data_IF_456806275936
#
_entry.id   IF_456806275936
#
_cell.length_a   1.000
_cell.length_b   1.000
_cell.length_c   1.000
_cell.angle_alpha   90.00
_cell.angle_beta   90.00
_cell.angle_gamma   90.00
#
_symmetry.space_group_name_H-M   'P 1'
#
loop_
_entity.id
_entity.type
_entity.pdbx_description
1 polymer ?
#
# COMPACT_ATOMS: atom_id res chain seq x y z
N UNK A 1 15.74 -8.42 -16.42
CA UNK A 1 14.22 -7.89 -15.83
C UNK A 1 12.74 -8.25 -16.52
N UNK A 2 12.05 -8.72 -16.03
CA UNK A 2 10.84 -9.47 -16.29
C UNK A 2 10.27 -7.99 -16.51
N UNK A 3 9.84 -7.74 -17.93
CA UNK A 3 8.61 -7.00 -18.87
C UNK A 3 7.63 -6.71 -18.33
N UNK A 4 6.70 -7.78 -17.86
CA UNK A 4 5.32 -8.28 -17.05
C UNK A 4 5.44 -7.86 -15.91
N UNK A 5 6.70 -8.40 -15.46
CA UNK A 5 6.06 -7.73 -13.86
C UNK A 5 6.58 -6.27 -13.72
N UNK A 6 7.43 -5.39 -14.60
CA UNK A 6 7.51 -4.00 -14.65
C UNK A 6 6.47 -3.84 -14.66
N UNK A 7 5.24 -3.85 -15.78
CA UNK A 7 4.17 -3.54 -16.54
C UNK A 7 2.85 -3.33 -14.50
N UNK A 8 2.92 -4.60 -14.32
CA UNK A 8 2.32 -4.57 -13.32
C UNK A 8 2.79 -3.86 -11.90
N UNK A 9 3.97 -3.77 -11.99
CA UNK A 9 4.64 -2.85 -10.67
C UNK A 9 4.27 -1.46 -11.23
N UNK A 10 4.03 -0.88 -12.28
CA UNK A 10 3.88 0.10 -12.48
C UNK A 10 2.60 0.32 -12.50
N UNK A 11 1.17 0.03 -12.63
CA UNK A 11 0.04 -0.21 -12.97
C UNK A 11 -0.48 -0.45 -10.95
N UNK A 12 0.05 -1.20 -10.44
CA UNK A 12 -0.08 -1.09 -8.52
C UNK A 12 0.39 -0.25 -8.48
N UNK A 13 1.72 0.72 -9.08
CA UNK A 13 2.17 1.81 -8.36
C UNK A 13 0.59 3.09 -8.56
N UNK A 14 0.27 3.35 -9.47
CA UNK A 14 -0.68 3.97 -10.03
C UNK A 14 -2.13 3.62 -9.27
N UNK A 15 -2.58 2.79 -8.86
CA UNK A 15 -3.73 2.77 -7.84
C UNK A 15 -3.24 2.92 -6.41
N UNK A 16 -2.12 2.56 -6.40
CA UNK A 16 -1.81 2.58 -4.59
C UNK A 16 -2.24 3.79 -4.63
N UNK A 17 -1.01 4.70 -5.49
CA UNK A 17 -1.38 6.09 -5.61
C UNK A 17 -2.81 7.09 -5.62
N UNK A 18 -3.50 6.54 -6.48
CA UNK A 18 -4.86 6.95 -6.54
C UNK A 18 -5.75 6.13 -4.72
N UNK A 19 -5.58 5.31 -4.93
CA UNK A 19 -6.07 5.06 -2.98
C UNK A 19 -5.62 6.07 -2.21
N UNK A 20 -4.13 6.71 -1.59
CA UNK A 20 -3.67 8.05 -1.30
C UNK A 20 -4.62 8.91 -1.08
N UNK A 21 -4.48 9.67 -2.40
CA UNK A 21 -5.27 10.46 -3.27
C UNK A 21 -6.50 10.37 -2.92
N UNK A 22 -7.45 9.32 -2.90
CA UNK A 22 -8.71 9.50 -2.79
C UNK A 22 -8.86 9.22 -0.82
N UNK A 23 -8.41 8.51 -0.17
CA UNK A 23 -8.22 7.96 1.09
C UNK A 23 -8.25 9.47 2.18
N UNK A 24 -7.17 10.45 1.77
CA UNK A 24 -6.51 11.61 2.89
C UNK A 24 -6.98 12.86 1.45
N UNK A 25 -7.70 12.56 1.07
CA UNK A 25 -7.96 13.92 0.41
C UNK A 25 -8.87 15.20 1.28
N UNK A 26 -9.67 14.72 2.18
CA UNK A 26 -10.05 16.11 3.07
C UNK A 26 -9.02 16.31 4.73
N UNK A 27 -7.67 15.16 4.69
CA UNK A 27 -6.87 15.64 5.50
C UNK A 27 -6.12 17.16 5.35
N UNK A 28 -5.86 17.68 6.18
CA UNK A 28 -4.69 18.79 6.40
C UNK A 28 -3.70 18.55 6.07
N UNK A 29 -2.94 17.17 7.13
CA UNK A 29 -1.71 16.82 6.52
C UNK A 29 -1.66 15.42 5.83
N UNK A 30 -0.95 15.15 4.71
CA UNK A 30 -1.52 13.93 3.80
C UNK A 30 -0.25 13.28 4.19
N UNK A 31 -0.77 11.34 4.16
CA UNK A 31 0.24 11.14 3.66
C UNK A 31 1.43 11.25 2.49
N UNK A 32 2.74 11.41 2.91
CA UNK A 32 3.23 11.80 1.64
C UNK A 32 3.23 10.96 0.72
N UNK A 33 3.52 11.34 -0.53
CA UNK A 33 3.57 10.29 -1.97
C UNK A 33 5.12 9.47 -2.30
N UNK A 34 5.75 9.87 -1.47
CA UNK A 34 7.24 9.69 -1.44
C UNK A 34 7.30 8.34 -0.11
N UNK A 35 6.23 8.38 0.26
CA UNK A 35 5.90 7.21 1.62
C UNK A 35 5.80 5.51 0.65
N UNK A 36 4.69 5.91 -0.04
CA UNK A 36 4.01 5.25 -0.29
C UNK A 36 5.57 5.13 -1.93
N UNK A 37 5.71 5.08 -2.53
CA UNK A 37 7.52 4.94 -3.22
C UNK A 37 8.34 4.06 -2.20
N UNK A 38 8.32 4.76 -1.51
CA UNK A 38 9.41 3.87 -0.27
C UNK A 38 8.88 2.44 -0.06
N UNK A 39 7.62 2.32 0.37
CA UNK A 39 6.95 0.79 0.23
C UNK A 39 6.93 0.04 -0.67
N UNK A 40 6.78 0.74 -2.03
CA UNK A 40 6.99 -0.39 -3.25
C UNK A 40 8.46 -0.41 -3.06
N UNK A 41 9.68 0.04 -3.11
CA UNK A 41 10.85 -0.11 -3.63
C UNK A 41 11.36 -0.70 -2.42
N UNK A 42 10.88 -0.90 -1.29
CA UNK A 42 11.28 -2.11 -0.42
C UNK A 42 10.44 -3.52 -0.64
N UNK A 43 9.55 -3.31 -1.28
CA UNK A 43 8.73 -4.72 -1.84
C UNK A 43 9.34 -5.02 -2.66
N UNK A 44 10.01 -4.06 -3.69
CA UNK A 44 10.09 -4.99 -5.32
C UNK A 44 11.72 -5.55 -4.36
N UNK A 45 12.34 -4.86 -3.64
CA UNK A 45 13.53 -5.69 -3.21
C UNK A 45 13.79 -6.79 -2.14
N UNK A 46 12.49 -7.22 -2.15
CA UNK A 46 12.12 -8.15 -0.95
C UNK A 46 12.46 -9.36 -1.67
N UNK A 47 13.26 -10.79 -1.15
CA UNK A 47 13.63 -11.63 -2.14
C UNK A 47 12.29 -12.66 -1.87
N UNK A 48 11.63 -12.59 -0.51
CA UNK A 48 10.36 -13.05 -0.57
C UNK A 48 9.11 -13.10 -1.39
N UNK A 49 9.51 -12.71 -2.36
CA UNK A 49 8.38 -11.88 -2.97
C UNK A 49 8.67 -12.48 -4.34
N UNK A 50 6.90 -13.51 -4.57
CA UNK A 50 7.17 -14.14 -5.88
C UNK A 50 7.97 -13.41 -6.80
N UNK A 51 8.20 -14.20 -8.08
CA UNK A 51 8.67 -12.87 -9.40
C UNK A 51 7.59 -13.11 -10.06
N UNK A 52 6.33 -14.06 -10.07
CA UNK A 52 5.03 -13.99 -11.11
C UNK A 52 4.03 -13.68 -10.56
N UNK A 53 3.02 -12.85 -10.82
CA UNK A 53 2.04 -12.52 -10.47
C UNK A 53 1.04 -12.30 -11.92
N UNK A 54 -0.31 -12.74 -11.54
CA UNK A 54 -1.20 -12.60 -12.82
C UNK A 54 -1.76 -11.50 -12.90
N UNK A 55 -2.16 -10.72 -12.11
CA UNK A 55 -2.73 -9.10 -11.91
C UNK A 55 -2.06 -8.07 -10.89
N UNK A 56 -2.04 -6.86 -11.62
CA UNK A 56 -1.71 -5.67 -10.83
C UNK A 56 -2.34 -5.79 -9.10
N UNK A 57 -3.73 -6.46 -9.14
CA UNK A 57 -4.36 -6.68 -8.10
C UNK A 57 -3.88 -7.20 -6.95
N UNK A 58 -3.28 -8.45 -7.27
CA UNK A 58 -2.41 -9.56 -6.71
C UNK A 58 -1.04 -8.77 -6.59
N UNK A 59 -0.29 -8.49 -7.01
CA UNK A 59 0.87 -7.86 -6.73
C UNK A 59 0.24 -6.44 -5.69
N UNK A 60 -0.54 -5.56 -5.67
CA UNK A 60 -1.25 -4.63 -4.73
C UNK A 60 -1.26 -5.57 -3.30
N UNK A 61 -2.12 -6.46 -3.77
CA UNK A 61 -2.29 -6.81 -2.48
C UNK A 61 -1.48 -7.57 -1.75
N UNK A 62 -0.05 -8.15 -2.21
CA UNK A 62 0.89 -8.40 -1.49
C UNK A 62 1.79 -7.26 -1.05
N UNK A 63 1.48 -5.93 -1.35
CA UNK A 63 2.46 -4.95 -1.34
C UNK A 63 1.72 -4.15 -0.16
N UNK A 64 1.07 -4.49 -0.42
CA UNK A 64 0.19 -3.65 1.16
C UNK A 64 0.41 -4.16 2.17
N UNK A 65 0.18 -5.58 2.52
CA UNK A 65 0.00 -6.36 3.09
C UNK A 65 1.91 -6.25 3.67
N UNK A 66 2.45 -6.39 2.86
CA UNK A 66 3.97 -5.87 3.04
C UNK A 66 4.26 -4.93 4.06
N UNK A 67 3.65 -3.82 3.11
CA UNK A 67 3.79 -2.31 4.10
C UNK A 67 3.23 -2.35 5.41
N UNK A 68 2.27 -3.30 5.75
CA UNK A 68 1.65 -3.29 6.98
C UNK A 68 2.25 -4.22 7.87
N UNK A 69 3.31 -5.01 7.54
CA UNK A 69 3.86 -5.97 8.37
C UNK A 69 4.98 -5.16 8.69
N UNK A 70 6.02 -4.63 7.69
CA UNK A 70 6.87 -3.82 8.14
C UNK A 70 7.14 -2.75 8.66
N UNK A 71 6.26 -1.65 8.93
CA UNK A 71 6.42 -0.71 8.81
C UNK A 71 5.46 -0.28 10.57
N UNK A 72 4.18 -1.38 10.31
CA UNK A 72 3.26 -1.25 11.43
C UNK A 72 3.42 -2.61 12.33
N UNK A 73 4.16 -3.39 12.25
CA UNK A 73 3.86 -4.47 12.57
C UNK A 73 3.05 -5.30 12.37
N UNK A 74 1.93 -5.37 12.31
CA UNK A 74 0.68 -6.37 12.09
C UNK A 74 -1.00 -5.71 12.07
N UNK A 75 -1.44 -6.26 11.43
CA UNK A 75 -3.24 -5.56 11.27
C UNK A 75 -3.75 -4.89 12.39
N UNK A 76 -3.26 -5.14 13.45
CA UNK A 76 -4.05 -4.21 15.09
C UNK A 76 -3.61 -2.91 14.72
N UNK A 77 -2.62 -2.27 14.11
CA UNK A 77 -1.96 -1.02 14.07
C UNK A 77 -1.68 -0.82 15.38
N UNK A 78 -1.34 -1.23 16.63
CA UNK A 78 -1.04 -1.20 17.94
C UNK A 78 0.76 -0.59 17.85
N UNK A 79 1.28 -0.54 17.29
CA UNK A 79 2.17 0.26 17.26
C UNK A 79 2.29 0.91 15.89
N UNK A 80 1.55 1.31 15.91
CA UNK A 80 1.61 2.58 14.26
C UNK A 80 1.77 3.87 14.94
N UNK A 81 1.30 4.60 15.87
CA UNK A 81 2.00 5.65 16.55
C UNK A 81 3.44 6.16 16.47
N UNK A 82 4.12 4.89 16.48
CA UNK A 82 5.78 5.13 16.59
C UNK A 82 6.07 4.52 15.19
N UNK A 83 5.27 4.23 13.87
CA UNK A 83 6.03 3.76 13.30
C UNK A 83 6.83 4.99 12.29
N UNK A 84 8.06 3.90 11.68
CA UNK A 84 9.12 4.69 10.69
C UNK A 84 8.66 3.98 9.22
N UNK A 85 8.68 5.20 8.60
CA UNK A 85 9.11 4.73 6.90
C UNK A 85 10.61 5.81 6.30
N UNK A 86 11.79 5.00 6.59
CA UNK A 86 12.74 5.75 6.01
C UNK A 86 12.76 5.46 4.42
N UNK A 87 13.71 6.77 4.20
CA UNK A 87 14.25 6.88 2.93
C UNK A 87 15.33 5.89 2.86
N UNK A 88 15.17 5.21 1.80
CA UNK A 88 16.30 3.86 1.66
C UNK A 88 17.64 4.12 1.54
N UNK A 89 18.23 5.58 0.81
CA UNK A 89 19.64 5.77 0.52
C UNK A 89 20.29 7.05 1.05
N UNK A 90 20.24 7.72 1.26
CA UNK A 90 20.72 9.00 1.68
C UNK A 90 20.63 9.42 3.47
N UNK A 91 19.73 9.10 3.59
CA UNK A 91 19.08 9.87 4.93
C UNK A 91 18.50 8.85 5.81
N UNK A 92 18.78 8.17 6.25
CA UNK A 92 18.40 6.98 6.77
C UNK A 92 17.77 7.17 8.02
N UNK A 93 17.84 8.22 8.79
CA UNK A 93 17.39 8.69 9.97
C UNK A 93 16.36 9.62 9.61
N UNK A 94 15.75 9.65 8.46
CA UNK A 94 14.61 10.86 7.82
C UNK A 94 13.35 9.79 7.99
N UNK A 95 12.32 10.05 8.56
CA UNK A 95 11.21 9.38 8.93
C UNK A 95 10.42 10.01 8.25
N UNK A 96 9.61 9.64 6.88
CA UNK A 96 8.75 10.06 5.91
C UNK A 96 7.13 10.58 6.65
N UNK A 97 7.63 9.77 7.86
CA UNK A 97 6.24 10.33 8.82
C UNK A 97 6.13 11.40 9.89
N UNK A 98 7.47 11.97 9.53
CA UNK A 98 7.74 13.13 10.87
C UNK A 98 6.42 14.17 11.03
N UNK A 99 5.75 14.31 9.55
CA UNK A 99 4.47 15.51 9.83
C UNK A 99 3.29 14.65 10.01
N UNK A 100 3.17 13.59 10.34
CA UNK A 100 1.74 13.08 10.66
C UNK A 100 1.68 12.49 12.64
N UNK A 101 0.72 13.18 13.72
CA UNK A 101 0.80 12.79 14.60
C UNK A 101 0.29 11.71 14.77
N UNK A 102 0.48 11.05 15.98
CA UNK A 102 0.61 9.49 16.48
C UNK A 102 -1.28 9.03 15.72
N UNK A 103 -2.04 9.92 16.16
CA UNK A 103 -3.45 9.35 14.87
C UNK A 103 -3.73 9.43 13.91
N UNK A 104 -2.64 10.28 13.32
CA UNK A 104 -2.66 10.08 11.63
C UNK A 104 -1.61 8.94 11.32
N UNK A 105 -0.75 8.63 12.04
CA UNK A 105 -0.15 7.47 11.72
C UNK A 105 -0.94 6.14 11.93
N UNK A 106 -1.46 6.26 12.77
CA UNK A 106 -2.85 5.03 13.39
C UNK A 106 -3.72 5.12 12.09
N UNK A 107 -4.59 6.34 11.70
CA UNK A 107 -5.30 5.88 10.98
C UNK A 107 -4.91 5.71 9.33
N UNK A 108 -3.33 6.12 8.99
CA UNK A 108 -2.86 5.48 8.06
C UNK A 108 -2.74 3.89 8.11
N UNK A 109 -2.23 3.57 9.33
CA UNK A 109 -2.06 1.86 8.88
C UNK A 109 -3.53 1.50 9.16
N UNK A 110 -4.47 2.00 9.69
CA UNK A 110 -6.57 1.39 10.00
C UNK A 110 -6.67 1.44 7.95
N UNK A 111 -6.47 2.45 7.63
CA UNK A 111 -6.96 3.07 6.25
C UNK A 111 -6.32 1.43 4.67
N UNK A 112 -4.64 1.53 5.89
CA UNK A 112 -3.72 0.76 4.61
C UNK A 112 -4.41 -0.86 5.00
N UNK A 113 -4.90 -1.30 6.15
CA UNK A 113 -5.21 -2.60 6.37
C UNK A 113 -6.59 -2.62 5.64
N UNK A 114 -7.40 -1.97 5.69
CA UNK A 114 -8.60 -1.52 5.32
C UNK A 114 -8.92 -1.98 3.32
N UNK A 115 -7.53 -1.42 3.36
CA UNK A 115 -7.18 -1.53 1.68
C UNK A 115 -6.97 -2.96 1.52
N UNK A 116 -6.02 -3.20 2.15
CA UNK A 116 -5.34 -4.45 1.34
C UNK A 116 -6.10 -5.87 1.72
N UNK A 117 -7.22 -5.85 3.10
CA UNK A 117 -8.04 -6.73 2.70
C UNK A 117 -9.11 -6.69 1.99
N UNK A 118 -9.58 -5.40 1.26
CA UNK A 118 -10.52 -5.29 0.35
C UNK A 118 -9.75 -5.46 -1.15
N UNK A 119 -8.45 -5.95 -1.02
CA UNK A 119 -7.76 -6.58 -2.29
C UNK A 119 -7.48 -8.08 -1.77
N UNK A 120 -7.54 -8.92 -0.96
CA UNK A 120 -7.87 -9.76 -0.31
C UNK A 120 -8.88 -10.59 -1.17
N UNK A 121 -10.06 -9.98 -1.02
CA UNK A 121 -11.32 -10.29 -1.22
C UNK A 121 -11.20 -10.46 -2.39
N UNK A 122 -10.95 -9.11 -3.28
CA UNK A 122 -10.91 -8.82 -4.71
C UNK A 122 -10.46 -9.88 -5.64
N UNK A 123 -8.95 -10.56 -4.89
CA UNK A 123 -7.84 -11.75 -5.27
C UNK A 123 -8.42 -12.68 -5.34
N UNK A 124 -9.58 -12.89 -4.64
CA UNK A 124 -10.35 -14.41 -4.34
C UNK A 124 -10.44 -14.79 -5.55
N UNK A 125 -10.20 -16.41 -5.89
CA UNK A 125 -11.40 -17.23 -6.90
C UNK A 125 -12.03 -17.14 -7.29
N UNK A 126 -12.83 -16.79 -5.63
CA UNK A 126 -14.47 -17.16 -5.76
C UNK A 126 -15.47 -16.01 -5.63
N UNK A 127 -14.64 -14.71 -6.66
CA UNK A 127 -14.75 -13.20 -6.82
C UNK A 127 -14.84 -13.10 -7.99
N UNK A 128 -16.26 -12.95 -8.79
CA UNK A 128 -16.75 -12.36 -9.96
C UNK A 128 -15.58 -11.24 -10.55
N UNK A 129 -15.30 -10.67 -12.06
CA UNK A 129 -14.81 -9.66 -12.34
C UNK A 129 -15.30 -8.34 -11.62
N UNK A 130 -16.55 -8.41 -11.79
CA UNK A 130 -17.90 -7.32 -11.65
C UNK A 130 -17.98 -6.80 -9.90
N UNK A 131 -17.61 -8.11 -9.26
CA UNK A 131 -17.97 -8.09 -7.63
C UNK A 131 -16.25 -7.54 -7.27
N UNK A 132 -15.42 -8.01 -7.89
CA UNK A 132 -14.22 -7.23 -7.51
C UNK A 132 -14.12 -5.59 -7.86
N UNK A 133 -14.55 -5.60 -9.29
CA UNK A 133 -14.35 -4.17 -9.27
C UNK A 133 -15.45 -3.20 -8.23
N UNK A 134 -16.13 -3.72 -7.81
CA UNK A 134 -17.48 -2.90 -6.87
C UNK A 134 -16.97 -3.05 -5.52
N UNK A 135 -15.84 -3.84 -5.09
CA UNK A 135 -15.80 -3.91 -3.93
C UNK A 135 -14.54 -2.87 -3.73
N UNK A 136 -13.84 -2.72 -5.04
CA UNK A 136 -12.06 -1.65 -5.14
C UNK A 136 -12.85 -0.39 -4.95
N UNK A 137 -14.41 0.22 -5.40
CA UNK A 137 -14.51 1.30 -5.99
C UNK A 137 -14.53 2.20 -4.76
N UNK A 138 -15.48 1.86 -3.47
CA UNK A 138 -14.76 2.91 -2.58
C UNK A 138 -13.43 3.36 -2.26
N UNK A 139 -12.59 2.33 -2.72
CA UNK A 139 -10.95 2.77 -2.09
C UNK A 139 -10.41 3.96 -3.51
N UNK A 140 -10.58 3.07 -4.66
CA UNK A 140 -9.94 4.14 -5.60
C UNK A 140 -10.94 4.45 -7.15
N UNK A 141 -11.96 4.29 -6.30
CA UNK A 141 -13.04 5.01 -7.57
C UNK A 141 -13.25 4.07 -8.47
N UNK A 142 -13.98 4.45 -9.79
CA UNK A 142 -14.24 3.50 -10.72
C UNK A 142 -12.90 3.35 -11.97
N UNK A 143 -12.63 2.44 -12.52
CA UNK A 143 -11.21 1.99 -13.02
C UNK A 143 -11.84 2.63 -14.53
#
# INVERSE_FOLDING_TARGET
VNTDKRKLINRAGKIFKVWRSKTFSTQTVKVPSIALVTIMYDFEKDKNNPDNYSSSIEMLRDMTYYGVVKYFKDKSCSGASSAEINLPVYQQDRNLLNRLNSAQRIDFCKNLVKFNEALEYSASEKVSEAESVKTLEPFIGSL
#
